data_IF_890402164650
#
_entry.id   IF_890402164650
#
_cell.length_a   1.000
_cell.length_b   1.000
_cell.length_c   1.000
_cell.angle_alpha   90.00
_cell.angle_beta   90.00
_cell.angle_gamma   90.00
#
_symmetry.space_group_name_H-M   'P 1'
#
loop_
_entity.id
_entity.type
_entity.pdbx_description
1 polymer ?
#
# COMPACT_ATOMS: atom_id res chain seq x y z
N UNK A 1 6.28 -17.67 17.51
CA UNK A 1 6.46 -17.39 16.29
C UNK A 1 5.64 -16.13 15.61
N UNK A 2 5.53 -14.75 15.62
CA UNK A 2 4.98 -13.94 15.05
C UNK A 2 4.33 -14.34 14.05
N UNK A 3 3.30 -14.41 13.36
CA UNK A 3 2.81 -15.03 12.23
C UNK A 3 2.32 -13.83 11.59
N UNK A 4 2.73 -12.60 11.74
CA UNK A 4 2.15 -11.09 10.98
C UNK A 4 2.83 -10.97 9.55
N UNK A 5 3.11 -10.55 8.25
CA UNK A 5 3.59 -10.71 7.34
C UNK A 5 3.92 -8.85 6.93
N UNK A 6 5.07 -8.47 7.28
CA UNK A 6 5.62 -6.74 7.06
C UNK A 6 5.90 -7.12 5.46
N UNK A 7 4.61 -5.61 5.22
CA UNK A 7 4.78 -5.33 3.58
C UNK A 7 5.38 -3.96 3.79
N UNK A 8 6.15 -3.39 3.24
CA UNK A 8 6.10 -1.85 2.91
C UNK A 8 5.77 -1.49 1.64
N UNK A 9 5.04 -0.28 1.20
CA UNK A 9 5.32 0.31 -0.17
C UNK A 9 6.28 1.51 -0.05
N UNK A 10 7.56 1.42 -0.46
CA UNK A 10 8.63 2.56 -0.83
C UNK A 10 8.92 3.11 -2.07
N UNK A 11 9.21 4.61 -1.83
CA UNK A 11 9.68 4.86 -3.16
C UNK A 11 10.40 6.20 -2.99
N UNK A 12 11.33 6.81 -3.72
CA UNK A 12 12.57 7.64 -3.86
C UNK A 12 11.99 8.88 -3.94
N UNK A 13 10.21 8.70 -4.83
CA UNK A 13 9.62 10.00 -5.37
C UNK A 13 8.46 10.48 -5.21
N UNK A 14 8.26 11.46 -4.13
CA UNK A 14 7.24 11.64 -3.95
C UNK A 14 5.98 11.69 -5.36
N UNK A 15 4.31 11.69 -5.31
CA UNK A 15 3.22 12.12 -5.54
C UNK A 15 2.89 11.02 -6.86
N UNK A 16 3.83 9.80 -6.63
CA UNK A 16 3.48 8.78 -7.33
C UNK A 16 2.56 7.17 -7.69
N UNK A 17 1.76 7.91 -6.36
CA UNK A 17 0.36 7.01 -5.90
C UNK A 17 0.63 6.38 -4.52
N UNK A 18 1.93 5.98 -4.14
CA UNK A 18 2.35 5.15 -2.78
C UNK A 18 1.21 5.05 -1.65
N UNK A 19 1.22 6.06 -0.74
CA UNK A 19 0.23 5.82 -0.44
C UNK A 19 -1.40 5.74 -0.75
N UNK A 20 -2.00 5.98 -1.70
CA UNK A 20 -3.28 6.00 -2.70
C UNK A 20 -2.82 4.18 -2.41
N UNK A 21 -2.26 3.82 -3.15
CA UNK A 21 -2.22 2.23 -3.59
C UNK A 21 -1.94 1.43 -2.30
N UNK A 22 -1.42 2.07 -0.77
CA UNK A 22 -1.26 1.40 0.18
C UNK A 22 -2.43 1.02 0.91
N UNK A 23 -3.11 2.29 0.98
CA UNK A 23 -4.80 2.61 1.18
C UNK A 23 -5.46 1.46 0.35
N UNK A 24 -5.88 1.40 -0.79
CA UNK A 24 -6.52 0.50 -2.01
C UNK A 24 -6.55 -0.82 -1.42
N UNK A 25 -5.21 -1.26 -1.79
CA UNK A 25 -4.37 -2.66 -1.39
C UNK A 25 -4.92 -3.19 -0.02
N UNK A 26 -4.74 -2.19 1.03
CA UNK A 26 -5.34 -2.21 2.37
C UNK A 26 -6.76 -2.52 2.31
N UNK A 27 -7.51 -1.80 2.35
CA UNK A 27 -9.00 -1.98 2.10
C UNK A 27 -9.82 -2.43 1.24
N UNK A 28 -8.86 -3.14 0.03
CA UNK A 28 -9.36 -4.60 -0.99
C UNK A 28 -8.78 -5.49 0.28
N UNK A 29 -7.98 -5.78 0.82
CA UNK A 29 -7.88 -7.01 1.07
C UNK A 29 -8.44 -7.10 2.48
N UNK A 30 -8.70 -6.30 3.18
CA UNK A 30 -9.40 -6.38 4.50
C UNK A 30 -11.39 -6.11 3.97
N UNK A 31 -11.51 -6.02 3.83
CA UNK A 31 -13.07 -5.41 3.34
C UNK A 31 -13.82 -6.39 1.94
N UNK A 32 -13.01 -6.85 1.20
CA UNK A 32 -13.32 -7.82 0.33
C UNK A 32 -12.60 -9.43 -0.03
N UNK A 33 -11.33 -9.45 0.77
CA UNK A 33 -11.18 -10.67 0.86
C UNK A 33 -10.85 -11.17 2.07
N UNK A 34 -11.35 -10.69 3.38
CA UNK A 34 -11.25 -11.25 4.86
C UNK A 34 -10.27 -11.10 5.22
N UNK A 35 -9.13 -10.75 4.41
CA UNK A 35 -7.90 -10.68 5.75
C UNK A 35 -8.03 -9.74 6.58
N UNK A 36 -7.33 -9.74 8.00
CA UNK A 36 -7.16 -8.78 8.68
C UNK A 36 -6.03 -8.35 8.68
N UNK A 37 -5.96 -6.87 8.42
CA UNK A 37 -4.72 -5.92 8.25
C UNK A 37 -4.36 -5.00 9.40
N UNK A 38 -3.42 -4.05 9.14
CA UNK A 38 -3.35 -2.95 9.73
C UNK A 38 -2.38 -2.06 8.55
N UNK A 39 -2.52 -0.82 9.03
CA UNK A 39 -1.70 0.20 8.59
C UNK A 39 -1.15 1.15 9.65
N UNK A 40 0.67 1.19 8.90
CA UNK A 40 1.44 1.88 9.92
C UNK A 40 2.04 3.50 8.57
N UNK A 41 1.51 4.39 8.99
CA UNK A 41 1.73 5.29 8.25
C UNK A 41 3.00 6.33 8.70
N UNK A 42 4.05 5.63 8.10
CA UNK A 42 5.14 6.15 8.38
C UNK A 42 5.66 7.55 7.84
N UNK A 43 4.59 8.35 6.60
CA UNK A 43 4.92 9.99 5.95
C UNK A 43 4.96 11.44 6.94
N UNK A 44 5.60 10.87 7.39
CA UNK A 44 5.19 11.91 8.62
C UNK A 44 6.18 13.51 8.02
N UNK A 45 5.61 14.84 8.07
CA UNK A 45 4.79 15.03 8.73
C UNK A 45 2.95 14.95 7.96
N UNK A 46 3.13 13.97 6.76
CA UNK A 46 1.69 14.07 5.89
C UNK A 46 0.92 13.48 6.62
N UNK A 47 0.90 12.47 7.14
CA UNK A 47 0.46 11.16 7.23
C UNK A 47 -1.02 10.94 6.84
N UNK A 48 -1.08 11.07 5.35
CA UNK A 48 -1.95 11.12 4.25
C UNK A 48 -3.02 9.63 4.29
N UNK A 49 -2.56 8.79 4.93
CA UNK A 49 -4.01 7.43 5.23
C UNK A 49 -4.36 7.47 6.44
N UNK A 50 -3.89 8.10 7.69
CA UNK A 50 -4.13 8.57 8.71
C UNK A 50 -5.02 9.52 8.43
N UNK A 51 -4.87 11.01 8.04
CA UNK A 51 -5.89 11.87 7.96
C UNK A 51 -6.93 11.29 7.31
N UNK A 52 -6.80 10.85 5.92
CA UNK A 52 -8.02 10.14 5.28
C UNK A 52 -9.40 9.25 6.49
N UNK A 53 -8.51 8.57 7.29
CA UNK A 53 -9.19 7.64 8.30
C UNK A 53 -10.02 8.85 9.43
N UNK A 54 -9.20 9.72 9.69
CA UNK A 54 -10.01 11.01 10.38
C UNK A 54 -11.02 11.38 9.84
N UNK A 55 -10.89 11.89 8.67
CA UNK A 55 -11.86 12.53 7.78
C UNK A 55 -12.74 11.74 7.56
N UNK A 56 -12.66 10.55 7.72
CA UNK A 56 -14.06 9.34 7.21
C UNK A 56 -14.86 9.05 8.49
N UNK A 57 -13.95 9.18 9.72
CA UNK A 57 -14.40 8.71 10.73
C UNK A 57 -15.27 10.09 11.35
N UNK A 58 -14.89 11.18 11.01
CA UNK A 58 -15.16 12.78 11.52
C UNK A 58 -16.93 12.49 10.79
N UNK A 59 -17.01 12.04 9.31
CA UNK A 59 -18.12 12.25 8.95
C UNK A 59 -19.18 10.79 8.93
N UNK A 60 -18.61 10.14 9.44
CA UNK A 60 -19.57 8.72 9.46
C UNK A 60 -20.69 9.57 11.26
N UNK A 61 -19.45 10.00 12.00
CA UNK A 61 -19.83 10.32 13.22
C UNK A 61 -21.05 11.58 13.26
N UNK A 62 -20.89 12.50 12.45
CA UNK A 62 -21.51 13.63 12.01
C UNK A 62 -22.96 13.19 11.07
N UNK A 63 -22.92 11.98 10.17
CA UNK A 63 -23.87 11.73 9.87
C UNK A 63 -24.28 10.30 9.95
N UNK A 64 -25.89 10.67 10.19
CA UNK A 64 -26.46 9.37 10.71
C UNK A 64 -26.61 8.31 9.38
N UNK A 65 -26.51 8.84 8.09
CA UNK A 65 -26.67 7.88 6.80
C UNK A 65 -25.43 6.97 6.72
N UNK A 66 -24.00 7.70 7.12
CA UNK A 66 -22.77 7.38 6.93
C UNK A 66 -22.75 5.97 8.05
N UNK A 67 -22.94 6.26 9.41
CA UNK A 67 -23.50 5.52 10.76
C UNK A 67 -23.83 4.36 10.46
N UNK A 68 -25.23 4.42 9.72
CA UNK A 68 -26.34 3.58 9.63
C UNK A 68 -25.13 2.57 7.92
N UNK A 69 -24.48 3.20 7.85
CA UNK A 69 -23.76 2.22 6.35
C UNK A 69 -23.03 1.63 6.76
N UNK A 70 -21.87 2.00 7.60
CA UNK A 70 -20.82 1.44 8.39
C UNK A 70 -20.92 0.46 9.47
N UNK A 71 -22.16 0.33 9.92
CA UNK A 71 -22.42 -0.29 10.76
C UNK A 71 -23.49 -2.19 10.23
N UNK A 72 -23.80 -1.70 9.03
CA UNK A 72 -24.14 -2.37 8.08
C UNK A 72 -23.41 -3.31 8.12
N UNK A 73 -21.70 -2.26 7.09
CA UNK A 73 -20.66 -3.22 6.28
C UNK A 73 -20.05 -3.92 7.50
N UNK A 74 -19.97 -3.58 8.61
CA UNK A 74 -18.91 -4.29 9.42
C UNK A 74 -19.71 -5.05 10.10
N UNK A 75 -20.88 -5.19 10.17
CA UNK A 75 -22.24 -6.50 10.76
C UNK A 75 -21.55 -7.38 9.70
N UNK A 76 -22.15 -7.13 8.41
CA UNK A 76 -21.82 -8.00 7.04
C UNK A 76 -20.28 -8.61 6.90
N UNK A 77 -19.15 -7.97 7.41
CA UNK A 77 -17.95 -8.63 7.18
C UNK A 77 -17.90 -9.06 8.42
N UNK A 78 -18.67 -9.06 9.87
CA UNK A 78 -18.31 -9.35 11.02
C UNK A 78 -16.73 -9.05 11.52
N UNK A 79 -16.24 -7.50 11.18
CA UNK A 79 -15.21 -7.21 11.78
C UNK A 79 -15.34 -5.58 11.99
N UNK A 80 -14.42 -5.10 12.88
CA UNK A 80 -14.29 -3.87 12.60
C UNK A 80 -13.18 -3.11 11.74
N UNK A 81 -13.23 -1.63 11.46
CA UNK A 81 -12.75 -1.04 10.87
C UNK A 81 -11.43 -1.50 11.29
N UNK A 82 -10.15 -2.08 10.09
CA UNK A 82 -9.03 -2.00 10.86
C UNK A 82 -7.88 -1.11 11.13
N UNK A 83 -7.04 -1.11 11.94
CA UNK A 83 -6.00 -0.18 12.99
C UNK A 83 -5.11 0.97 11.78
N UNK A 84 -5.42 2.26 11.43
CA UNK A 84 -4.25 2.88 10.85
C UNK A 84 -3.37 3.58 12.29
N UNK A 85 -2.45 3.54 12.24
CA UNK A 85 -0.94 4.36 13.04
C UNK A 85 -0.45 5.12 12.27
N UNK A 86 -0.60 6.17 12.91
CA UNK A 86 0.13 7.52 12.37
C UNK A 86 1.70 7.36 13.22
N UNK A 87 2.75 7.28 12.58
CA UNK A 87 4.10 7.18 13.03
C UNK A 87 5.05 7.66 12.22
N UNK A 88 6.56 7.25 12.24
CA UNK A 88 7.27 7.98 11.45
C UNK A 88 8.51 7.01 11.19
N UNK A 89 9.70 6.87 10.37
CA UNK A 89 10.27 5.48 10.04
C UNK A 89 11.03 5.16 10.85
N UNK A 90 11.47 5.82 11.92
CA UNK A 90 12.12 5.47 13.18
C UNK A 90 11.82 5.07 13.90
N UNK A 91 10.40 4.96 14.22
CA UNK A 91 9.61 4.17 15.46
C UNK A 91 8.56 3.54 14.94
N UNK A 92 8.54 3.19 13.56
CA UNK A 92 7.44 2.49 13.04
C UNK A 92 7.15 1.08 13.19
N UNK A 93 8.33 0.31 13.55
CA UNK A 93 8.24 -0.98 14.05
C UNK A 93 8.09 -1.03 15.48
N UNK A 94 8.44 -0.40 16.45
CA UNK A 94 8.09 -0.21 17.74
C UNK A 94 6.21 0.26 17.86
N UNK A 95 5.95 1.22 17.17
CA UNK A 95 4.49 1.22 17.16
C UNK A 95 3.43 0.31 16.67
N UNK A 96 4.49 -0.43 15.83
CA UNK A 96 3.52 -1.92 14.97
C UNK A 96 3.33 -3.14 16.42
N UNK A 97 4.53 -3.70 16.50
CA UNK A 97 4.65 -4.10 17.87
C UNK A 97 3.69 -3.74 19.13
N UNK A 98 3.61 -2.72 19.33
CA UNK A 98 2.55 -2.15 20.29
C UNK A 98 1.18 -2.39 20.14
N UNK A 99 1.09 -1.57 18.95
CA UNK A 99 -0.73 -2.08 18.47
C UNK A 99 -0.87 -3.77 18.02
N UNK A 100 0.17 -4.57 17.47
CA UNK A 100 0.05 -6.14 18.18
C UNK A 100 -0.09 -6.44 18.73
N UNK A 101 0.34 -5.95 20.03
CA UNK A 101 0.59 -6.28 21.42
C UNK A 101 -1.56 -5.67 21.90
N UNK A 102 -1.93 -4.81 21.65
CA UNK A 102 -2.92 -4.25 22.02
C UNK A 102 -4.48 -5.02 21.03
N UNK A 103 -4.22 -5.36 19.95
CA UNK A 103 -5.08 -5.95 19.45
C UNK A 103 -5.47 -7.11 19.57
N UNK A 104 -6.79 -7.85 19.58
CA UNK A 104 -7.27 -8.67 20.42
C UNK A 104 -7.59 -9.38 18.91
N UNK A 105 -7.46 -9.09 17.96
CA UNK A 105 -7.53 -9.88 16.48
C UNK A 105 -6.34 -9.57 15.56
N UNK A 106 -5.26 -10.38 15.66
CA UNK A 106 -4.40 -9.69 14.82
C UNK A 106 -4.03 -9.84 13.67
N UNK A 107 -3.63 -8.82 13.34
CA UNK A 107 -3.45 -8.71 11.95
C UNK A 107 -2.56 -9.62 10.86
N UNK A 108 -3.36 -10.55 9.80
CA UNK A 108 -2.39 -11.25 9.02
C UNK A 108 -1.19 -10.24 8.31
N UNK A 109 -1.45 -9.53 7.68
CA UNK A 109 -0.72 -8.27 7.09
C UNK A 109 -0.71 -6.63 7.83
N UNK A 110 0.63 -6.55 7.98
CA UNK A 110 0.93 -5.22 8.21
C UNK A 110 1.28 -4.38 6.95
N UNK A 111 1.13 -3.28 6.63
CA UNK A 111 1.26 -2.15 5.74
C UNK A 111 2.10 -1.12 6.01
N UNK A 112 3.39 -0.63 5.65
CA UNK A 112 4.07 0.12 5.92
C UNK A 112 3.95 1.06 5.08
N UNK A 113 3.63 2.28 4.91
CA UNK A 113 3.63 3.58 4.11
C UNK A 113 5.06 4.34 4.41
N UNK A 114 6.27 4.31 3.76
CA UNK A 114 7.49 4.77 4.15
C UNK A 114 7.37 6.12 3.65
N UNK A 115 8.11 6.91 3.87
CA UNK A 115 8.29 8.05 3.48
C UNK A 115 8.92 8.24 2.46
N UNK A 116 8.50 9.74 1.36
CA UNK A 116 9.30 9.45 -0.33
C UNK A 116 10.73 9.17 0.32
N UNK A 117 12.34 10.24 0.89
CA UNK A 117 13.36 9.99 0.25
C UNK A 117 13.68 8.99 1.09
N UNK A 118 14.39 7.51 0.60
CA UNK A 118 14.67 6.67 1.39
C UNK A 118 16.10 6.41 2.02
N UNK A 119 16.79 7.62 2.10
CA UNK A 119 17.92 8.11 2.38
C UNK A 119 18.35 7.94 3.99
N UNK A 120 17.54 8.39 4.83
CA UNK A 120 17.02 8.52 6.02
C UNK A 120 17.52 6.90 6.86
N UNK A 121 18.40 6.47 7.90
CA UNK A 121 18.87 5.48 8.77
C UNK A 121 18.09 4.94 8.99
N UNK A 122 16.85 5.52 9.77
CA UNK A 122 15.22 5.05 10.29
C UNK A 122 14.56 4.42 9.00
N UNK A 123 14.58 4.78 7.67
CA UNK A 123 13.76 4.24 6.60
C UNK A 123 14.75 2.78 6.30
N UNK A 124 15.75 2.78 5.85
CA UNK A 124 16.67 1.92 5.74
C UNK A 124 16.32 0.82 7.04
N UNK A 125 16.92 1.06 7.91
CA UNK A 125 16.13 -0.13 8.99
C UNK A 125 15.01 -0.23 8.74
N UNK A 126 13.99 0.18 8.94
CA UNK A 126 12.63 -0.07 9.08
C UNK A 126 12.04 -0.94 7.84
N UNK A 127 12.68 -0.42 6.55
CA UNK A 127 12.88 -1.58 5.21
C UNK A 127 13.58 -3.02 5.68
N UNK A 128 14.45 -2.96 5.92
CA UNK A 128 15.45 -4.40 6.59
C UNK A 128 14.64 -5.38 7.41
N UNK A 129 13.82 -4.80 7.60
CA UNK A 129 12.53 -5.25 8.90
C UNK A 129 11.48 -6.23 7.88
N UNK A 130 11.02 -5.82 6.68
CA UNK A 130 9.70 -5.93 5.69
C UNK A 130 10.35 -7.20 5.68
N UNK A 131 9.25 -8.21 5.22
CA UNK A 131 9.24 -9.32 4.80
C UNK A 131 9.14 -9.43 3.07
N UNK A 132 8.46 -8.31 3.17
CA UNK A 132 8.16 -7.43 1.46
C UNK A 132 7.90 -6.46 1.25
N UNK A 133 9.01 -5.85 -0.26
CA UNK A 133 8.69 -4.14 -0.20
C UNK A 133 8.27 -4.48 -1.78
N UNK A 134 7.51 -3.44 -1.84
CA UNK A 134 6.64 -3.02 -2.97
C UNK A 134 7.10 -1.47 -3.69
N UNK A 135 7.66 -1.73 -4.96
CA UNK A 135 8.11 0.04 -5.23
C UNK A 135 7.47 0.22 -6.33
N UNK A 136 6.55 1.50 -6.51
CA UNK A 136 6.36 2.12 -7.48
C UNK A 136 6.91 2.80 -8.55
N UNK A 137 6.87 2.33 -9.99
CA UNK A 137 7.25 3.30 -10.72
C UNK A 137 6.20 4.17 -11.69
N UNK A 138 6.46 5.36 -12.44
CA UNK A 138 5.92 5.32 -13.48
C UNK A 138 6.78 5.50 -14.53
N UNK A 139 6.69 5.98 -15.89
CA UNK A 139 6.81 5.71 -17.09
C UNK A 139 8.35 7.30 -16.76
N UNK A 140 8.16 7.78 -16.20
CA UNK A 140 9.01 9.22 -16.04
C UNK A 140 10.44 8.49 -15.66
N UNK A 141 11.32 8.84 -16.66
CA UNK A 141 12.70 8.29 -16.37
C UNK A 141 13.25 8.75 -15.40
N UNK A 142 13.26 9.80 -14.71
CA UNK A 142 14.04 10.07 -13.77
C UNK A 142 13.35 9.26 -12.07
N UNK A 143 11.65 8.91 -12.51
CA UNK A 143 11.60 7.49 -11.50
C UNK A 143 11.80 6.66 -11.46
N UNK A 144 11.64 5.82 -12.98
CA UNK A 144 12.87 4.74 -13.55
C UNK A 144 13.86 4.57 -12.80
N UNK A 145 14.56 5.71 -12.96
CA UNK A 145 16.41 5.41 -12.63
C UNK A 145 16.00 5.32 -11.15
N UNK A 146 15.31 6.63 -10.51
CA UNK A 146 15.89 6.41 -8.63
C UNK A 146 15.33 5.24 -8.31
N UNK A 147 14.09 4.44 -8.72
CA UNK A 147 13.80 3.27 -8.23
C UNK A 147 14.49 1.84 -8.88
N UNK A 148 15.27 2.34 -9.80
CA UNK A 148 16.13 0.90 -10.32
C UNK A 148 17.26 1.02 -9.41
N UNK A 149 17.82 2.55 -9.26
CA UNK A 149 18.68 2.89 -8.46
C UNK A 149 18.35 2.34 -6.70
N UNK A 150 17.24 2.48 -6.18
CA UNK A 150 17.23 1.85 -4.90
C UNK A 150 16.91 0.42 -4.72
N UNK A 151 16.15 -0.37 -5.59
CA UNK A 151 16.11 -1.62 -6.08
C UNK A 151 17.45 -2.46 -5.96
N UNK A 152 18.10 -2.06 -6.68
CA UNK A 152 19.83 -2.66 -6.95
C UNK A 152 20.55 -2.50 -5.40
N UNK A 153 20.46 -1.13 -4.91
CA UNK A 153 21.45 -1.21 -3.85
C UNK A 153 20.69 -1.81 -2.78
N UNK A 154 19.23 -1.37 -2.36
CA UNK A 154 18.83 -2.47 -1.28
C UNK A 154 19.14 -3.93 -1.57
N UNK A 155 18.63 -4.88 -2.88
CA UNK A 155 19.30 -6.28 -2.96
C UNK A 155 20.70 -6.23 -2.67
N UNK A 156 21.76 -5.44 -3.23
CA UNK A 156 22.90 -6.25 -3.60
C UNK A 156 23.66 -5.68 -2.11
N UNK A 157 23.42 -4.66 -1.10
CA UNK A 157 23.77 -4.16 -0.05
C UNK A 157 22.95 -5.30 1.21
N UNK A 158 21.96 -4.87 1.14
CA UNK A 158 21.24 -6.07 2.41
C UNK A 158 20.58 -6.93 1.95
N UNK A 159 19.89 -7.41 0.75
CA UNK A 159 19.50 -8.88 1.05
C UNK A 159 20.25 -9.78 1.11
N UNK A 160 21.07 -9.76 -0.10
CA UNK A 160 22.14 -10.46 -0.45
C UNK A 160 23.59 -10.63 0.48
N UNK A 161 23.62 -9.79 1.55
CA UNK A 161 24.30 -9.75 2.30
C UNK A 161 23.42 -10.55 4.14
N UNK A 162 22.26 -10.52 4.08
CA UNK A 162 22.06 -11.24 5.19
C UNK A 162 21.16 -10.34 6.45
N UNK A 163 21.57 -8.66 5.69
CA UNK A 163 21.39 -7.82 6.58
C UNK A 163 19.70 -7.20 6.07
N UNK A 164 19.05 -7.27 5.76
CA UNK A 164 17.64 -7.84 5.52
C UNK A 164 16.98 -9.16 5.94
N UNK A 165 15.72 -9.14 6.24
CA UNK A 165 14.64 -9.88 6.42
C UNK A 165 13.96 -9.93 4.92
N UNK A 166 13.96 -9.10 4.23
CA UNK A 166 13.42 -9.43 3.19
C UNK A 166 13.30 -10.59 2.19
N UNK A 167 11.92 -11.34 2.43
CA UNK A 167 12.17 -12.66 0.92
C UNK A 167 11.70 -11.51 -0.57
N UNK A 168 11.36 -10.66 -0.47
CA UNK A 168 11.11 -10.27 -2.50
C UNK A 168 11.42 -8.78 -2.08
N UNK A 169 11.36 -8.03 -3.06
CA UNK A 169 11.47 -6.90 -3.52
C UNK A 169 11.07 -6.86 -4.73
N UNK A 170 9.49 -6.17 -5.13
CA UNK A 170 8.88 -6.08 -6.14
C UNK A 170 8.73 -4.66 -6.73
N UNK A 171 8.98 -4.27 -8.36
CA UNK A 171 8.19 -3.02 -8.50
C UNK A 171 7.16 -3.41 -9.29
N UNK A 172 6.58 -2.16 -9.91
CA UNK A 172 4.86 -2.02 -9.82
C UNK A 172 4.80 -0.64 -10.89
N UNK A 173 4.08 -1.06 -12.29
CA UNK A 173 4.02 0.36 -12.47
C UNK A 173 2.85 1.19 -12.49
N UNK A 174 2.53 2.28 -11.91
CA UNK A 174 1.49 3.15 -11.51
C UNK A 174 1.16 4.30 -11.93
N UNK A 175 -0.07 5.11 -12.49
CA UNK A 175 0.02 5.68 -13.24
C UNK A 175 0.38 5.83 -14.94
N UNK A 176 -0.69 4.59 -15.44
CA UNK A 176 -0.12 4.20 -16.39
C UNK A 176 -0.89 4.88 -17.55
N UNK A 177 -0.57 5.31 -18.19
CA UNK A 177 -1.14 5.95 -19.50
C UNK A 177 -1.57 5.02 -20.68
N UNK A 178 -2.69 5.15 -21.00
CA UNK A 178 -3.54 3.79 -21.53
C UNK A 178 -3.43 4.31 -23.19
N UNK A 179 -3.13 5.39 -23.57
CA UNK A 179 -2.53 5.52 -24.78
C UNK A 179 -0.74 5.83 -25.00
N UNK A 180 -0.39 5.80 -23.96
CA UNK A 180 1.07 5.40 -24.78
C UNK A 180 0.99 3.27 -24.67
N UNK A 181 2.01 3.80 -26.28
CA UNK A 181 1.97 2.24 -26.81
C UNK A 181 2.49 1.74 -25.60
N UNK A 182 2.06 0.24 -25.89
CA UNK A 182 3.11 -0.99 -24.78
C UNK A 182 4.50 -1.64 -24.41
N UNK A 183 4.91 -1.40 -26.00
CA UNK A 183 6.22 -1.27 -26.34
C UNK A 183 7.24 -0.54 -24.99
N UNK A 184 6.77 0.29 -24.75
CA UNK A 184 7.85 1.44 -23.94
C UNK A 184 7.65 0.32 -22.58
N UNK A 185 6.48 0.34 -21.56
CA UNK A 185 6.85 -0.63 -20.84
C UNK A 185 7.29 -1.99 -20.71
N UNK A 186 7.03 -2.80 -21.80
CA UNK A 186 7.94 -3.90 -22.11
C UNK A 186 9.19 -3.73 -22.46
N UNK A 187 9.70 -2.69 -22.86
CA UNK A 187 11.42 -2.69 -23.00
C UNK A 187 12.12 -2.11 -21.60
N UNK A 188 11.11 -1.40 -20.96
CA UNK A 188 11.99 -1.39 -19.31
C UNK A 188 11.55 -2.53 -18.43
N UNK A 189 10.93 -2.94 -19.05
CA UNK A 189 10.72 -4.56 -18.13
C UNK A 189 11.66 -5.64 -18.41
N UNK A 190 11.96 -5.93 -20.10
CA UNK A 190 13.37 -6.56 -20.40
C UNK A 190 14.61 -6.06 -19.63
N UNK A 191 14.63 -5.17 -19.50
CA UNK A 191 16.27 -4.08 -18.57
C UNK A 191 15.81 -4.59 -17.46
N UNK A 192 14.36 -4.30 -16.13
CA UNK A 192 14.51 -4.59 -15.21
C UNK A 192 14.91 -6.30 -14.59
N UNK A 193 14.20 -7.21 -15.60
CA UNK A 193 14.74 -8.48 -16.11
C UNK A 193 16.00 -8.71 -15.72
N UNK A 194 16.82 -8.30 -16.95
CA UNK A 194 18.33 -8.07 -16.81
C UNK A 194 18.75 -7.74 -15.68
N UNK A 195 18.50 -6.97 -14.75
CA UNK A 195 18.93 -6.42 -13.72
C UNK A 195 18.80 -7.24 -12.34
N UNK A 196 17.98 -8.47 -13.51
CA UNK A 196 18.03 -9.59 -11.91
C UNK A 196 16.83 -8.69 -10.85
N UNK A 197 15.83 -7.93 -11.44
CA UNK A 197 14.68 -7.22 -10.13
C UNK A 197 13.95 -7.97 -10.79
N UNK A 198 12.36 -7.59 -10.25
CA UNK A 198 10.96 -8.35 -10.53
C UNK A 198 10.05 -7.37 -10.71
N UNK A 199 9.14 -7.34 -11.26
CA UNK A 199 8.14 -6.62 -11.56
C UNK A 199 6.67 -7.60 -11.46
N UNK A 200 5.87 -6.26 -11.20
CA UNK A 200 4.75 -7.13 -10.93
C UNK A 200 3.90 -7.21 -12.75
N UNK A 201 2.88 -8.30 -12.51
CA UNK A 201 2.11 -8.35 -13.94
C UNK A 201 1.19 -7.09 -13.89
N UNK A 202 0.91 -6.58 -13.19
CA UNK A 202 -0.53 -6.00 -12.60
C UNK A 202 0.07 -4.23 -13.27
N UNK A 203 -0.44 -3.54 -14.36
CA UNK A 203 -0.14 -2.14 -14.22
C UNK A 203 -1.06 -1.46 -13.92
N UNK A 204 -1.10 -0.43 -12.71
CA UNK A 204 -2.19 0.19 -12.47
C UNK A 204 -2.32 1.56 -12.90
N UNK A 205 -3.68 2.08 -13.93
CA UNK A 205 -3.23 3.07 -14.65
C UNK A 205 -3.65 4.29 -13.60
N UNK A 206 -3.39 5.60 -15.03
CA UNK A 206 -3.51 6.97 -14.18
C UNK A 206 -5.53 7.03 -14.40
N UNK A 207 -6.09 7.21 -13.43
CA UNK A 207 -7.53 7.47 -13.47
C UNK A 207 -7.93 8.39 -12.36
N UNK A 208 -7.98 9.06 -12.53
CA UNK A 208 -8.98 10.02 -11.55
C UNK A 208 -10.10 9.48 -10.45
N UNK A 209 -9.95 8.17 -10.80
CA UNK A 209 -10.97 7.46 -9.47
C UNK A 209 -10.03 7.06 -8.42
N UNK A 210 -8.71 6.84 -8.41
CA UNK A 210 -7.53 6.88 -7.05
C UNK A 210 -7.70 8.12 -6.36
N UNK A 211 -8.56 9.12 -6.80
CA UNK A 211 -8.80 10.26 -6.06
C UNK A 211 -10.08 10.39 -5.73
N UNK A 212 -10.93 9.34 -5.74
CA UNK A 212 -12.33 9.15 -5.33
C UNK A 212 -12.73 8.79 -3.68
N UNK A 213 -12.31 9.92 -2.88
CA UNK A 213 -12.92 9.64 -1.35
C UNK A 213 -14.11 9.99 -1.19
N UNK A 214 -14.56 9.45 0.11
CA UNK A 214 -15.91 9.72 0.80
C UNK A 214 -16.11 11.27 1.00
N UNK A 215 -17.58 11.56 0.86
CA UNK A 215 -17.81 13.39 1.13
C UNK A 215 -19.42 12.91 0.90
N UNK A 216 -19.77 14.18 1.35
CA UNK A 216 -20.97 14.51 1.79
C UNK A 216 -21.85 14.28 0.38
N UNK A 217 -21.26 14.69 -0.43
CA UNK A 217 -21.79 14.84 -1.77
C UNK A 217 -21.74 13.49 -2.64
N UNK A 218 -20.86 12.86 -2.26
CA UNK A 218 -20.57 11.40 -3.43
C UNK A 218 -20.58 10.59 -2.23
N UNK A 219 -21.55 9.60 -2.50
CA UNK A 219 -21.70 7.96 -1.46
C UNK A 219 -20.80 7.02 -2.81
N UNK A 220 -20.73 6.76 -3.55
CA UNK A 220 -19.46 6.34 -4.34
C UNK A 220 -18.81 6.31 -3.64
N UNK A 221 -17.33 5.48 -3.35
CA UNK A 221 -16.14 5.61 -2.86
C UNK A 221 -15.25 4.74 -3.76
N UNK A 222 -14.19 4.77 -3.78
CA UNK A 222 -13.35 4.55 -4.45
C UNK A 222 -12.01 4.33 -3.30
N UNK A 223 -11.21 4.97 -2.83
CA UNK A 223 -10.63 4.93 -1.73
C UNK A 223 -11.21 5.70 -0.64
N UNK A 224 -11.14 4.50 0.43
CA UNK A 224 -11.15 4.94 1.63
C UNK A 224 -10.64 3.52 2.62
N UNK A 225 -10.65 4.04 3.96
CA UNK A 225 -10.00 3.14 5.00
C UNK A 225 -10.52 2.01 6.07
N UNK A 226 -12.54 2.80 5.63
CA UNK A 226 -13.54 2.13 5.96
C UNK A 226 -14.73 1.47 5.49
N UNK A 227 -14.88 2.22 4.22
CA UNK A 227 -15.99 1.69 3.60
C UNK A 227 -15.09 0.23 2.42
N UNK A 228 -16.00 -0.61 1.71
CA UNK A 228 -15.21 -1.35 0.53
C UNK A 228 -14.98 -0.10 -0.91
N UNK A 229 -14.57 -0.82 -1.59
CA UNK A 229 -14.62 -0.31 -3.07
C UNK A 229 -16.00 0.04 -3.97
N UNK A 230 -16.51 0.81 -4.45
CA UNK A 230 -17.71 0.65 -5.40
C UNK A 230 -17.29 0.06 -6.27
N UNK A 231 -18.02 -1.35 -6.54
CA UNK A 231 -17.80 -2.63 -7.65
C UNK A 231 -17.82 -1.77 -8.68
N UNK A 232 -18.54 -0.44 -9.09
CA UNK A 232 -18.94 0.15 -10.59
C UNK A 232 -17.29 0.55 -11.02
N UNK A 233 -16.69 1.32 -10.12
CA UNK A 233 -15.34 2.19 -9.92
C UNK A 233 -14.50 1.09 -10.23
N UNK A 234 -14.31 -0.18 -9.52
CA UNK A 234 -13.33 -0.91 -9.33
C UNK A 234 -13.07 -1.60 -10.40
N UNK A 235 -14.14 -1.67 -11.31
CA UNK A 235 -14.17 -2.11 -12.55
C UNK A 235 -12.79 -1.00 -13.51
N UNK A 236 -12.02 -1.92 -14.50
CA UNK A 236 -11.22 -1.73 -15.03
C UNK A 236 -10.07 -0.37 -14.22
N UNK A 237 -9.97 -0.48 -12.60
CA UNK A 237 -8.82 -0.02 -12.22
C UNK A 237 -7.60 -0.71 -11.70
N UNK A 238 -7.69 -2.02 -12.49
CA UNK A 238 -6.40 -2.93 -12.15
C UNK A 238 -6.18 -3.03 -10.42
N UNK A 239 -7.10 -2.38 -9.55
CA UNK A 239 -6.42 -2.72 -8.22
C UNK A 239 -7.15 -3.95 -7.92
N UNK A 240 -8.51 -4.38 -8.20
CA UNK A 240 -8.50 -6.19 -7.69
C UNK A 240 -7.44 -6.84 -8.32
N UNK A 241 -6.91 -7.03 -9.33
CA UNK A 241 -5.56 -7.73 -9.92
C UNK A 241 -4.28 -7.39 -9.15
N UNK A 242 -4.18 -6.42 -8.72
CA UNK A 242 -3.32 -6.33 -8.31
C UNK A 242 -2.85 -6.17 -6.91
N UNK A 243 -3.93 -6.38 -5.95
CA UNK A 243 -4.33 -6.66 -4.60
C UNK A 243 -4.02 -8.40 -4.78
N UNK A 244 -4.57 -8.56 -5.50
CA UNK A 244 -4.86 -10.47 -6.01
C UNK A 244 -3.22 -11.17 -6.05
N UNK A 245 -2.52 -10.11 -6.62
CA UNK A 245 -1.32 -10.23 -7.23
C UNK A 245 -0.11 -10.31 -6.09
N UNK A 246 -0.67 -9.32 -5.15
CA UNK A 246 0.22 -9.13 -3.42
C UNK A 246 0.18 -9.94 -2.62
N UNK A 247 -1.49 -10.86 -2.34
CA UNK A 247 -1.87 -11.59 -2.06
C UNK A 247 -1.03 -13.18 -2.45
N UNK A 248 -0.80 -13.07 -3.83
CA UNK A 248 -0.27 -14.20 -3.89
C UNK A 248 0.86 -14.71 -3.94
N UNK A 249 1.64 -13.37 -3.75
CA UNK A 249 3.10 -13.28 -3.41
C UNK A 249 3.31 -13.38 -1.94
N UNK A 250 2.64 -12.50 -1.25
CA UNK A 250 2.52 -12.82 0.14
C UNK A 250 2.35 -14.13 1.27
N UNK A 251 1.31 -14.35 0.55
CA UNK A 251 0.41 -15.51 1.19
C UNK A 251 0.16 -15.35 2.18
N UNK A 252 -0.71 -14.64 2.79
CA UNK A 252 -0.90 -14.71 4.01
C UNK A 252 -1.67 -15.73 4.43
N UNK A 253 -2.03 -16.00 5.90
CA UNK A 253 -3.01 -16.99 6.34
C UNK A 253 -4.38 -16.98 6.56
#
# INVERSE_FOLDING_TARGET
MSNEIFVAFATQKGGIGKSTVTALAASYLHNMQGHNVAVIDCDAPQHSIHELRERETKLIDESLYFKALACDHFRKIRKNAYPVIASDALNALDDAERMLAEEEVKPDIVFFDMPGPLKSNGVVKTLSQMDYIFAPMSADRFVVESTLQFAVMFRDNLMTTGQAKTKGLYLFWTMVDGREKNGLYDLYEDVIAEMGLSVLSTRLPDSKKFRRDLSEERKSVFRSTIFPMDASLMKGSGIREFSEEIAGIIKPQ
#
